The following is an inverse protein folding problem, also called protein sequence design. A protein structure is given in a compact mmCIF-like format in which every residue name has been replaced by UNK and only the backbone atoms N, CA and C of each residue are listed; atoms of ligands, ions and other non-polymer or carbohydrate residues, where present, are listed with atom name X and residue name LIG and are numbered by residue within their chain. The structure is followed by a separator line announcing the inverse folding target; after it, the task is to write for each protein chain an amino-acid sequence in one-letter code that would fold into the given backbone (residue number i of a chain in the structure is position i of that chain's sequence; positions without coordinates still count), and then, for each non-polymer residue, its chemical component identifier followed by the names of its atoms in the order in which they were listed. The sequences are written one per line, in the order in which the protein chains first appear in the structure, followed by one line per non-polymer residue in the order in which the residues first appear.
data_IF_730984972401
#
_entry.id   IF_730984972401
#
_cell.length_a   1.000
_cell.length_b   1.000
_cell.length_c   1.000
_cell.angle_alpha   90.00
_cell.angle_beta   90.00
_cell.angle_gamma   90.00
#
_symmetry.space_group_name_H-M   'P 1'
#
loop_
_entity.id
_entity.type
_entity.pdbx_description
1 polymer ?
#
# COMPACT_ATOMS: atom_id res chain seq x y z
N UNK A 1 32.29 20.02 -45.43
CA UNK A 1 31.27 20.09 -44.97
C UNK A 1 30.87 18.43 -44.32
N UNK A 2 30.35 18.95 -42.99
CA UNK A 2 30.35 17.92 -41.92
C UNK A 2 28.90 17.54 -42.19
N UNK A 3 28.29 16.33 -41.94
CA UNK A 3 27.08 16.01 -42.10
C UNK A 3 26.54 15.90 -40.58
N UNK A 4 25.79 16.88 -40.16
CA UNK A 4 24.98 16.90 -38.87
C UNK A 4 24.66 15.50 -38.61
N UNK A 5 24.74 14.89 -37.74
CA UNK A 5 24.04 13.29 -37.40
C UNK A 5 22.48 13.97 -36.57
N UNK A 6 21.09 14.14 -37.72
CA UNK A 6 19.94 14.00 -37.13
C UNK A 6 19.55 13.47 -36.40
N UNK A 7 20.01 13.86 -34.85
CA UNK A 7 19.19 13.26 -33.50
C UNK A 7 18.40 12.79 -33.30
N UNK A 8 17.97 11.62 -34.19
CA UNK A 8 16.69 11.22 -34.22
C UNK A 8 15.79 10.61 -32.99
N UNK A 9 14.98 11.37 -32.85
CA UNK A 9 13.93 11.34 -31.66
C UNK A 9 12.76 10.56 -31.47
N UNK A 10 12.80 9.58 -30.84
CA UNK A 10 11.58 8.73 -30.43
C UNK A 10 10.71 9.27 -29.90
N UNK A 11 9.45 9.49 -30.63
CA UNK A 11 8.04 9.43 -30.17
C UNK A 11 7.27 8.42 -29.23
N UNK A 12 7.54 7.37 -30.07
CA UNK A 12 6.73 5.82 -28.90
C UNK A 12 7.70 4.82 -29.15
N UNK A 13 8.13 4.31 -28.17
CA UNK A 13 8.85 2.93 -28.10
C UNK A 13 7.68 2.26 -27.58
N UNK A 14 7.33 0.82 -27.91
CA UNK A 14 6.40 -0.59 -27.64
C UNK A 14 7.78 -1.54 -27.63
N UNK A 15 7.57 -2.30 -26.48
CA UNK A 15 8.00 -3.54 -26.07
C UNK A 15 7.41 -4.48 -25.38
N UNK A 16 6.55 -5.27 -26.54
CA UNK A 16 6.00 -6.47 -25.70
C UNK A 16 5.78 -7.71 -25.10
N UNK A 17 7.57 -7.87 -24.67
CA UNK A 17 7.66 -8.84 -23.89
C UNK A 17 7.87 -8.12 -22.46
N UNK A 18 8.05 -6.80 -22.69
CA UNK A 18 8.10 -5.96 -21.17
C UNK A 18 6.94 -5.83 -20.78
N UNK A 19 5.66 -5.57 -21.64
CA UNK A 19 4.46 -4.84 -21.88
C UNK A 19 4.80 -3.28 -21.64
N UNK A 20 5.98 -2.69 -22.12
CA UNK A 20 6.22 -1.71 -21.68
C UNK A 20 5.76 -0.74 -23.00
N UNK A 21 5.77 0.74 -22.88
CA UNK A 21 5.14 1.84 -24.08
C UNK A 21 5.92 3.11 -23.53
N UNK A 22 6.22 3.78 -23.91
CA UNK A 22 7.42 4.56 -23.82
C UNK A 22 6.93 5.95 -24.78
N UNK A 23 6.03 6.92 -24.47
CA UNK A 23 5.49 8.12 -25.23
C UNK A 23 6.26 9.22 -24.76
N UNK A 24 7.28 9.59 -26.02
CA UNK A 24 7.61 10.96 -25.53
C UNK A 24 8.74 11.08 -24.21
N UNK A 25 9.37 10.08 -23.96
CA UNK A 25 10.53 9.79 -23.18
C UNK A 25 10.07 9.19 -21.33
N UNK A 26 8.21 8.90 -21.33
CA UNK A 26 8.02 8.31 -20.12
C UNK A 26 7.22 6.83 -20.31
N UNK A 27 7.88 6.19 -20.06
CA UNK A 27 7.72 4.90 -19.66
C UNK A 27 6.82 4.28 -19.04
N UNK A 28 5.86 3.22 -19.22
CA UNK A 28 4.84 2.78 -18.44
C UNK A 28 4.62 1.37 -18.84
N UNK A 29 4.43 0.47 -17.64
CA UNK A 29 4.02 -0.77 -17.69
C UNK A 29 2.62 -0.80 -17.56
N UNK A 30 2.20 -1.49 -18.48
CA UNK A 30 0.82 -1.70 -18.63
C UNK A 30 0.51 -3.14 -18.14
N UNK A 31 -0.64 -2.89 -17.33
CA UNK A 31 -0.74 -4.41 -16.28
C UNK A 31 -1.63 -5.25 -17.86
N UNK A 32 -1.64 -6.34 -17.25
CA UNK A 32 -2.17 -7.42 -17.84
C UNK A 32 -3.80 -8.02 -18.53
N UNK A 33 -4.59 -7.25 -17.77
CA UNK A 33 -5.69 -7.34 -18.10
C UNK A 33 -6.29 -5.97 -19.53
N UNK A 34 -5.23 -4.62 -18.93
CA UNK A 34 -5.63 -3.93 -20.48
C UNK A 34 -4.46 -4.10 -21.32
N UNK A 35 -3.63 -5.17 -21.59
CA UNK A 35 -2.65 -5.20 -22.37
C UNK A 35 -3.45 -6.32 -23.66
N UNK A 36 -4.22 -6.92 -22.15
CA UNK A 36 -4.77 -8.53 -23.66
C UNK A 36 -6.22 -8.06 -24.29
N UNK A 37 -7.23 -6.89 -23.64
CA UNK A 37 -7.94 -6.27 -24.13
C UNK A 37 -8.08 -5.43 -24.96
N UNK A 38 -7.09 -4.37 -24.59
CA UNK A 38 -7.21 -3.23 -25.32
C UNK A 38 -5.88 -3.06 -26.47
N UNK A 39 -4.84 -4.08 -26.11
CA UNK A 39 -3.82 -3.22 -26.68
C UNK A 39 -3.40 -4.77 -27.75
N UNK A 40 -3.75 -6.20 -27.13
CA UNK A 40 -3.54 -7.51 -28.22
C UNK A 40 -3.95 -7.56 -29.47
N UNK A 41 -5.70 -6.95 -29.38
CA UNK A 41 -6.39 -6.70 -30.41
C UNK A 41 -5.81 -5.98 -31.60
N UNK A 42 -4.98 -5.18 -31.11
CA UNK A 42 -4.77 -4.46 -32.27
C UNK A 42 -3.39 -4.59 -32.87
N UNK A 43 -3.19 -5.05 -32.37
CA UNK A 43 -1.86 -5.91 -32.93
C UNK A 43 -2.25 -7.43 -34.06
N UNK A 44 -2.93 -7.78 -33.91
CA UNK A 44 -3.53 -8.86 -34.72
C UNK A 44 -4.43 -8.44 -35.59
N UNK A 45 -4.72 -8.99 -37.30
CA UNK A 45 -3.74 -10.00 -37.06
C UNK A 45 -2.16 -9.27 -38.26
N UNK A 46 -2.12 -8.18 -38.19
CA UNK A 46 -1.02 -7.46 -39.27
C UNK A 46 0.44 -8.04 -38.79
N UNK A 47 0.44 -7.26 -36.44
CA UNK A 47 1.69 -7.34 -36.30
C UNK A 47 1.44 -8.54 -35.38
N UNK A 48 0.63 -9.22 -35.45
CA UNK A 48 0.76 -10.65 -34.55
C UNK A 48 0.06 -11.58 -35.33
N UNK A 49 0.62 -12.64 -35.59
CA UNK A 49 -0.27 -14.25 -36.07
C UNK A 49 0.62 -14.87 -35.41
N UNK A 50 -0.02 -16.20 -35.85
CA UNK A 50 0.25 -17.46 -34.89
C UNK A 50 2.22 -17.99 -35.12
N UNK A 51 2.91 -17.41 -35.98
CA UNK A 51 4.32 -18.36 -36.05
C UNK A 51 5.06 -16.78 -36.27
N UNK A 52 4.36 -15.02 -36.60
CA UNK A 52 5.26 -14.47 -36.42
C UNK A 52 4.55 -13.40 -35.68
N UNK A 53 5.52 -12.60 -34.51
CA UNK A 53 4.96 -11.76 -33.25
C UNK A 53 5.57 -10.66 -33.38
N UNK A 54 5.44 -9.34 -33.11
CA UNK A 54 6.00 -8.16 -33.02
C UNK A 54 6.63 -8.15 -31.37
N UNK A 55 7.42 -7.83 -31.27
CA UNK A 55 8.61 -7.69 -30.05
C UNK A 55 8.54 -6.45 -29.48
N UNK A 56 9.52 -5.78 -30.49
CA UNK A 56 9.26 -4.14 -30.36
C UNK A 56 9.34 -3.35 -31.44
N UNK A 57 8.51 -2.17 -31.19
CA UNK A 57 8.36 -1.14 -32.01
C UNK A 57 8.61 0.20 -31.73
N UNK A 58 9.31 1.32 -32.97
CA UNK A 58 10.17 2.17 -32.65
C UNK A 58 9.69 3.30 -33.82
N UNK A 59 9.01 4.26 -32.90
CA UNK A 59 8.57 5.66 -34.35
C UNK A 59 9.11 6.53 -33.82
N UNK A 60 10.08 7.21 -35.12
CA UNK A 60 10.55 8.43 -34.43
C UNK A 60 9.72 9.43 -34.83
N UNK A 61 9.92 10.95 -34.69
CA UNK A 61 9.67 12.31 -35.15
C UNK A 61 9.77 12.76 -36.43
N UNK A 62 10.35 12.00 -37.45
CA UNK A 62 10.64 12.04 -38.56
C UNK A 62 9.88 10.73 -39.89
N UNK A 63 9.15 10.41 -38.88
CA UNK A 63 8.20 9.16 -39.65
C UNK A 63 9.27 8.03 -39.72
N UNK A 64 10.13 7.81 -39.49
CA UNK A 64 11.27 6.93 -39.07
C UNK A 64 10.61 5.91 -38.39
N UNK A 65 10.42 4.16 -39.01
CA UNK A 65 10.35 3.67 -38.21
C UNK A 65 11.25 2.04 -37.44
N UNK A 66 11.51 1.90 -36.75
CA UNK A 66 11.96 0.46 -36.20
C UNK A 66 10.98 -0.40 -35.84
N UNK A 67 11.23 -1.76 -35.99
CA UNK A 67 10.41 -2.78 -36.15
C UNK A 67 11.28 -4.35 -35.95
N UNK A 68 11.13 -4.96 -34.48
CA UNK A 68 12.03 -6.35 -34.48
C UNK A 68 10.81 -7.25 -33.99
N UNK A 69 10.59 -8.29 -34.83
CA UNK A 69 9.92 -9.33 -35.09
C UNK A 69 10.41 -10.61 -34.74
N UNK A 70 9.31 -11.44 -34.07
CA UNK A 70 10.16 -12.72 -33.33
C UNK A 70 9.30 -13.60 -34.02
N UNK A 71 9.87 -14.84 -34.82
CA UNK A 71 9.37 -15.55 -35.78
C UNK A 71 9.74 -16.86 -35.13
N UNK A 72 8.42 -17.68 -34.93
CA UNK A 72 8.77 -19.40 -35.32
C UNK A 72 9.23 -19.70 -36.49
N UNK A 73 10.57 -20.62 -35.97
CA UNK A 73 11.35 -21.54 -36.68
C UNK A 73 11.73 -22.69 -36.83
N UNK A 74 10.68 -23.45 -37.47
CA UNK A 74 10.77 -25.30 -36.88
C UNK A 74 11.97 -25.24 -37.56
N UNK A 75 13.31 -26.40 -36.81
CA UNK A 75 14.28 -27.54 -38.00
C UNK A 75 13.51 -28.11 -38.70
N UNK A 76 13.46 -28.73 -40.11
CA UNK A 76 12.93 -29.80 -40.51
C UNK A 76 13.37 -31.39 -40.29
N UNK A 77 14.57 -31.29 -39.62
CA UNK A 77 15.32 -32.19 -39.15
C UNK A 77 15.23 -33.09 -37.38
N UNK A 78 15.22 -31.88 -36.94
CA UNK A 78 14.77 -32.82 -35.41
C UNK A 78 13.51 -32.56 -34.74
N UNK A 79 12.59 -31.87 -35.73
CA UNK A 79 11.23 -31.57 -35.45
C UNK A 79 11.08 -30.59 -34.20
N UNK A 80 11.76 -30.30 -33.49
CA UNK A 80 12.35 -29.20 -32.77
C UNK A 80 11.92 -27.40 -33.43
N UNK A 81 11.46 -26.31 -33.02
CA UNK A 81 10.97 -25.29 -33.06
C UNK A 81 11.60 -24.20 -32.28
N UNK A 82 12.38 -23.02 -32.57
CA UNK A 82 12.51 -22.01 -31.99
C UNK A 82 11.83 -20.66 -32.20
N UNK A 83 11.87 -19.64 -31.31
CA UNK A 83 11.71 -17.85 -31.63
C UNK A 83 12.93 -17.76 -31.73
N UNK A 84 12.94 -16.83 -32.97
CA UNK A 84 13.86 -16.06 -33.42
C UNK A 84 13.59 -14.27 -33.95
N UNK A 85 14.53 -13.78 -33.00
CA UNK A 85 13.86 -12.35 -33.44
C UNK A 85 14.80 -11.65 -34.38
N UNK A 86 14.13 -11.07 -35.14
CA UNK A 86 14.99 -10.24 -36.33
C UNK A 86 14.11 -8.92 -36.77
N UNK A 87 14.76 -8.00 -37.37
CA UNK A 87 14.95 -6.68 -37.65
C UNK A 87 13.88 -6.97 -38.73
N UNK A 88 12.73 -6.09 -38.91
CA UNK A 88 11.74 -6.11 -39.78
C UNK A 88 12.48 -5.25 -41.01
N UNK A 89 12.37 -5.47 -42.11
CA UNK A 89 13.19 -4.72 -43.41
C UNK A 89 12.26 -3.12 -43.65
N UNK A 90 12.73 -2.07 -43.13
CA UNK A 90 12.28 -1.16 -43.28
C UNK A 90 11.44 -0.85 -45.09
N UNK A 91 12.50 -0.88 -46.04
CA UNK A 91 11.92 -1.18 -47.11
C UNK A 91 10.45 -2.28 -47.46
N UNK A 92 9.81 -3.18 -46.83
CA UNK A 92 9.13 -3.97 -46.81
C UNK A 92 7.72 -3.10 -46.39
N UNK A 93 8.26 -2.28 -45.45
CA UNK A 93 6.80 -1.66 -43.83
C UNK A 93 6.33 -0.54 -45.05
N UNK A 94 4.81 -0.91 -45.03
CA UNK A 94 3.79 0.28 -45.44
C UNK A 94 4.11 1.23 -44.46
N UNK A 95 3.98 2.62 -44.86
CA UNK A 95 4.27 3.43 -44.15
C UNK A 95 3.04 4.05 -43.85
N UNK A 96 1.74 3.86 -44.41
CA UNK A 96 0.50 4.23 -43.79
C UNK A 96 -0.20 2.86 -42.69
N UNK A 97 0.38 1.50 -42.68
CA UNK A 97 0.31 0.96 -41.49
C UNK A 97 1.09 1.28 -40.45
N UNK A 98 1.95 1.28 -40.73
CA UNK A 98 3.31 2.05 -39.50
C UNK A 98 2.71 2.78 -38.58
N UNK A 99 1.97 4.06 -39.41
CA UNK A 99 1.58 5.51 -39.17
C UNK A 99 0.25 5.12 -38.26
N UNK A 100 -0.37 3.59 -38.79
CA UNK A 100 -1.64 3.82 -37.82
C UNK A 100 -1.48 2.84 -36.57
N UNK A 101 -0.83 1.78 -36.52
CA UNK A 101 -0.13 1.19 -35.24
C UNK A 101 0.48 2.40 -34.31
N UNK A 102 1.14 3.26 -34.98
CA UNK A 102 1.95 4.60 -34.15
C UNK A 102 0.68 5.54 -33.19
N UNK A 103 -0.21 5.84 -34.35
CA UNK A 103 -1.82 6.80 -33.92
C UNK A 103 -2.39 5.86 -33.01
N UNK A 104 -2.85 4.52 -32.89
CA UNK A 104 -3.81 3.76 -32.00
C UNK A 104 -2.87 3.48 -30.78
N UNK A 105 -1.48 3.26 -30.66
CA UNK A 105 -0.51 2.66 -29.64
C UNK A 105 -0.33 4.10 -28.46
N UNK A 106 -0.90 5.82 -29.27
CA UNK A 106 -0.87 6.86 -28.98
C UNK A 106 -1.84 6.94 -28.07
N UNK A 107 -2.67 6.78 -28.69
CA UNK A 107 -4.11 6.23 -27.95
C UNK A 107 -4.33 5.73 -26.71
N UNK A 108 -4.01 4.27 -27.20
CA UNK A 108 -3.96 3.50 -26.01
C UNK A 108 -3.28 4.04 -24.39
N UNK A 109 -1.83 4.59 -25.11
CA UNK A 109 -1.16 4.66 -24.26
C UNK A 109 -2.16 5.77 -23.33
N UNK A 110 -2.90 6.80 -23.96
CA UNK A 110 -3.30 8.26 -23.50
C UNK A 110 -4.63 7.56 -22.56
N UNK A 111 -5.20 6.64 -22.81
CA UNK A 111 -6.46 6.08 -22.76
C UNK A 111 -6.26 5.46 -21.35
N UNK A 112 -4.83 4.96 -21.36
CA UNK A 112 -4.32 3.83 -20.06
C UNK A 112 -4.44 5.15 -18.86
N UNK A 113 -3.03 5.54 -18.94
CA UNK A 113 -3.15 6.98 -18.29
C UNK A 113 -4.60 7.36 -17.74
N UNK A 114 -5.34 7.61 -18.49
CA UNK A 114 -6.76 8.57 -18.16
C UNK A 114 -7.83 7.73 -17.20
N UNK A 115 -7.96 5.97 -17.78
CA UNK A 115 -8.67 5.47 -17.04
C UNK A 115 -7.72 4.42 -15.64
N UNK A 116 -6.81 3.70 -16.04
CA UNK A 116 -6.24 2.61 -14.96
C UNK A 116 -5.23 3.59 -14.03
N UNK A 117 -4.87 4.26 -14.53
CA UNK A 117 -4.07 5.03 -13.81
C UNK A 117 -4.58 6.03 -12.75
N UNK A 118 -5.55 6.75 -13.31
CA UNK A 118 -6.16 7.58 -12.77
C UNK A 118 -6.90 6.88 -11.46
N UNK A 119 -7.47 5.58 -12.01
CA UNK A 119 -8.53 5.14 -11.00
C UNK A 119 -7.10 4.29 -9.83
N UNK A 120 -6.23 3.94 -10.28
CA UNK A 120 -5.35 3.80 -9.06
C UNK A 120 -4.92 4.72 -8.47
N UNK A 121 -4.52 6.02 -8.76
CA UNK A 121 -4.38 7.19 -8.00
C UNK A 121 -5.42 7.64 -6.77
N UNK A 122 -6.80 7.59 -7.75
CA UNK A 122 -7.95 7.74 -6.86
C UNK A 122 -7.94 6.77 -5.68
N UNK A 123 -7.86 5.20 -6.03
CA UNK A 123 -8.00 4.48 -4.96
C UNK A 123 -7.12 4.87 -3.82
N UNK A 124 -5.66 5.00 -4.16
CA UNK A 124 -4.63 5.42 -3.57
C UNK A 124 -4.81 6.50 -2.43
N UNK A 125 -5.73 7.58 -2.97
CA UNK A 125 -5.70 8.93 -1.91
C UNK A 125 -7.20 8.60 -1.51
N UNK A 126 -7.60 7.69 -1.89
CA UNK A 126 -9.10 6.99 -1.05
C UNK A 126 -8.43 5.81 0.12
N UNK A 127 -7.38 5.58 0.28
CA UNK A 127 -6.66 4.53 0.91
C UNK A 127 -6.35 5.31 2.13
N UNK A 128 -5.50 6.21 1.64
CA UNK A 128 -5.04 6.99 2.36
C UNK A 128 -5.65 8.12 3.02
N UNK A 129 -6.66 8.76 2.77
CA UNK A 129 -7.82 9.18 3.38
C UNK A 129 -8.21 8.97 4.80
N UNK A 130 -8.84 7.45 4.37
CA UNK A 130 -9.37 6.18 5.27
C UNK A 130 -8.08 5.84 6.48
N UNK A 131 -6.93 5.58 6.23
CA UNK A 131 -6.19 5.70 6.91
C UNK A 131 -5.50 6.48 7.91
N UNK A 132 -5.72 8.14 7.79
CA UNK A 132 -5.43 8.92 8.47
C UNK A 132 -6.71 9.68 9.33
N UNK A 133 -8.14 8.93 8.99
CA UNK A 133 -9.38 9.54 9.13
C UNK A 133 -9.83 8.72 11.02
N UNK A 134 -9.86 9.11 12.10
CA UNK A 134 -10.24 9.14 13.03
C UNK A 134 -11.18 8.15 13.05
N UNK A 135 -11.34 6.92 13.41
CA UNK A 135 -11.78 5.77 13.29
C UNK A 135 -12.37 5.47 14.53
N UNK A 136 -13.39 4.43 15.42
CA UNK A 136 -14.06 3.78 16.31
C UNK A 136 -12.45 2.92 16.18
N UNK A 137 -12.57 2.22 15.55
CA UNK A 137 -11.03 1.08 16.31
C UNK A 137 -9.37 1.87 16.30
N UNK A 138 -9.36 3.24 16.00
CA UNK A 138 -8.45 3.56 16.60
C UNK A 138 -9.05 4.40 17.74
N UNK A 139 -9.89 4.63 18.45
CA UNK A 139 -10.40 5.00 19.82
C UNK A 139 -10.24 3.63 20.79
N UNK A 140 -10.35 2.63 20.49
CA UNK A 140 -10.35 1.35 21.30
C UNK A 140 -9.40 1.20 21.16
N UNK A 141 -8.61 1.16 20.51
CA UNK A 141 -6.86 0.76 20.70
C UNK A 141 -6.58 1.89 21.67
N UNK A 142 -6.53 3.27 21.35
CA UNK A 142 -6.02 4.29 22.27
C UNK A 142 -6.55 4.10 23.71
N UNK A 143 -7.63 3.69 24.35
CA UNK A 143 -8.83 2.96 25.03
C UNK A 143 -7.81 2.03 25.48
N UNK A 144 -7.52 1.00 24.90
CA UNK A 144 -6.79 -0.35 25.45
C UNK A 144 -5.60 0.06 25.80
N UNK A 145 -4.93 0.63 25.14
CA UNK A 145 -3.47 1.43 25.69
C UNK A 145 -3.53 2.25 26.57
N UNK A 146 -4.29 3.10 27.05
CA UNK A 146 -4.04 3.89 28.18
C UNK A 146 -4.61 2.89 29.37
N UNK A 147 -5.80 1.71 29.25
CA UNK A 147 -5.93 0.90 30.32
C UNK A 147 -4.89 0.16 30.55
N UNK A 148 -3.51 -0.41 29.74
CA UNK A 148 -2.36 -1.01 29.71
C UNK A 148 -1.65 -0.48 30.72
N UNK A 149 -1.60 0.89 30.13
CA UNK A 149 -0.29 2.02 30.40
C UNK A 149 -0.62 2.53 32.18
N UNK A 150 -1.77 2.18 32.20
CA UNK A 150 -2.46 2.21 33.61
C UNK A 150 -2.29 1.28 34.51
N UNK A 151 -1.82 -0.31 33.84
CA UNK A 151 -2.25 -1.22 35.08
C UNK A 151 -1.34 -1.98 36.52
N UNK A 152 -0.22 -0.94 36.10
CA UNK A 152 0.76 -1.24 36.92
C UNK A 152 0.55 -0.18 38.10
N UNK A 153 -0.90 0.25 38.29
CA UNK A 153 -1.12 1.14 39.29
C UNK A 153 -1.69 0.46 40.61
N UNK A 154 -2.80 -0.49 39.58
CA UNK A 154 -4.01 -1.25 40.09
C UNK A 154 -3.15 -2.24 41.11
N UNK A 155 -1.75 -2.92 40.48
CA UNK A 155 -1.35 -3.80 41.39
C UNK A 155 -1.12 -3.58 42.71
N UNK A 156 -1.03 -4.66 43.86
CA UNK A 156 -0.85 -4.53 44.83
C UNK A 156 0.76 -3.99 45.10
N UNK A 157 1.13 -3.92 44.74
CA UNK A 157 3.20 -4.02 44.54
C UNK A 157 3.24 -2.42 43.92
N UNK A 158 2.18 -1.80 43.74
CA UNK A 158 2.73 -0.82 43.28
C UNK A 158 2.93 0.53 44.04
N UNK A 159 4.00 1.03 43.39
CA UNK A 159 4.77 2.21 44.25
C UNK A 159 3.92 3.28 44.84
N UNK A 160 2.81 3.59 44.01
CA UNK A 160 1.54 4.41 43.88
C UNK A 160 1.11 3.63 45.68
N UNK A 161 1.76 4.32 46.97
CA UNK A 161 0.63 3.80 47.92
C UNK A 161 -0.12 4.62 48.72
N UNK A 162 -0.33 5.60 47.72
CA UNK A 162 -1.30 6.94 48.33
C UNK A 162 -2.64 6.38 48.03
N UNK A 163 -3.67 5.83 48.91
CA UNK A 163 -4.77 6.28 48.76
C UNK A 163 -5.88 6.73 48.03
N UNK A 164 -5.32 8.22 48.23
CA UNK A 164 -6.28 8.82 47.22
C UNK A 164 -5.77 9.15 45.50
N UNK A 165 -4.71 8.71 45.45
CA UNK A 165 -4.13 9.12 43.51
C UNK A 165 -4.71 7.73 43.17
N UNK A 166 -4.53 6.15 44.21
CA UNK A 166 -5.54 4.97 43.81
C UNK A 166 -6.50 5.09 43.22
N UNK A 167 -7.11 6.12 44.05
CA UNK A 167 -8.86 6.33 43.66
C UNK A 167 -8.25 7.20 42.33
N UNK A 168 -8.08 7.73 42.14
CA UNK A 168 -8.18 9.19 40.97
C UNK A 168 -7.77 8.47 39.66
N UNK A 169 -6.41 7.16 39.41
CA UNK A 169 -6.80 6.15 39.37
C UNK A 169 -7.61 4.88 38.60
N UNK A 170 -7.90 4.82 39.23
CA UNK A 170 -9.52 3.86 39.29
C UNK A 170 -10.71 4.96 38.54
N UNK A 171 -10.97 5.95 38.97
CA UNK A 171 -11.42 7.09 38.15
C UNK A 171 -11.60 7.07 36.30
N UNK A 172 -10.24 7.39 36.69
CA UNK A 172 -9.42 7.52 35.34
C UNK A 172 -9.87 6.11 34.31
N UNK A 173 -9.43 4.49 35.02
CA UNK A 173 -9.75 3.42 34.12
C UNK A 173 -11.12 3.32 34.02
N UNK A 174 -12.19 3.34 34.96
CA UNK A 174 -13.84 3.39 34.97
C UNK A 174 -14.35 4.33 33.87
N UNK A 175 -13.70 5.59 33.24
CA UNK A 175 -13.99 6.70 32.26
C UNK A 175 -13.77 5.86 31.02
N UNK A 176 -12.29 5.60 30.75
CA UNK A 176 -12.09 4.83 29.63
C UNK A 176 -12.78 3.53 29.80
N UNK A 177 -12.90 2.79 30.13
CA UNK A 177 -13.97 1.60 30.25
C UNK A 177 -15.48 1.80 29.60
N UNK A 178 -15.93 3.41 29.66
CA UNK A 178 -17.08 3.96 29.89
C UNK A 178 -17.44 4.59 28.98
N UNK A 179 -16.14 4.77 27.79
CA UNK A 179 -16.53 5.35 26.84
C UNK A 179 -17.21 5.16 25.55
N UNK A 180 -17.46 3.59 25.17
CA UNK A 180 -17.76 2.90 24.33
C UNK A 180 -19.58 2.87 24.51
N UNK A 181 -19.66 3.32 25.55
CA UNK A 181 -21.29 3.35 26.15
C UNK A 181 -21.74 4.49 26.18
N UNK A 182 -20.83 5.68 25.96
CA UNK A 182 -21.09 7.07 26.36
C UNK A 182 -22.05 7.50 25.11
N UNK A 183 -23.55 7.88 25.21
CA UNK A 183 -24.20 8.22 24.17
C UNK A 183 -24.23 9.58 23.65
N UNK A 184 -23.36 10.46 24.48
CA UNK A 184 -23.10 11.47 23.69
C UNK A 184 -21.96 11.93 22.38
N UNK A 185 -21.27 10.92 22.43
CA UNK A 185 -20.36 10.31 21.74
C UNK A 185 -21.03 10.02 20.33
N UNK A 186 -21.29 11.13 19.06
CA UNK A 186 -21.74 10.76 17.87
C UNK A 186 -21.00 10.00 16.96
N UNK A 187 -19.76 10.48 17.21
CA UNK A 187 -18.45 10.08 16.00
C UNK A 187 -17.29 9.74 16.70
N UNK A 188 -16.43 9.35 16.59
CA UNK A 188 -14.93 8.98 16.80
C UNK A 188 -14.44 10.60 17.40
N UNK A 189 -14.84 11.46 16.91
CA UNK A 189 -14.24 12.75 17.04
C UNK A 189 -14.61 13.50 18.39
N UNK A 190 -15.89 12.73 18.39
CA UNK A 190 -15.99 13.48 20.05
C UNK A 190 -16.07 12.67 21.35
N UNK A 191 -15.28 11.71 20.90
CA UNK A 191 -14.15 11.12 22.00
C UNK A 191 -13.40 11.78 22.41
N UNK A 192 -14.39 12.40 24.27
CA UNK A 192 -13.04 12.48 25.28
C UNK A 192 -12.00 11.93 25.93
N UNK A 193 -11.29 11.72 25.91
CA UNK A 193 -10.01 11.40 27.17
C UNK A 193 -9.66 11.90 27.79
N UNK A 194 -9.75 11.22 29.56
CA UNK A 194 -9.34 11.64 30.56
C UNK A 194 -7.57 12.12 30.33
N UNK A 195 -7.22 13.60 31.17
CA UNK A 195 -5.86 13.56 31.18
C UNK A 195 -5.09 12.33 32.38
N UNK A 196 -3.89 11.63 32.60
CA UNK A 196 -3.28 10.99 33.47
C UNK A 196 -3.91 11.27 34.89
N UNK A 197 -3.86 10.96 35.91
CA UNK A 197 -4.04 11.36 37.25
C UNK A 197 -2.51 12.55 37.92
N UNK A 198 -1.76 11.44 36.98
CA UNK A 198 -0.15 12.24 37.28
C UNK A 198 -0.03 13.52 36.51
N UNK A 199 -0.51 13.73 35.58
CA UNK A 199 -0.49 15.25 35.25
C UNK A 199 -1.85 16.07 35.41
N UNK A 200 -2.39 15.50 35.62
CA UNK A 200 -3.92 16.21 36.92
C UNK A 200 -2.84 16.64 38.02
N UNK A 201 -2.15 16.21 38.85
CA UNK A 201 -1.30 16.23 40.20
C UNK A 201 0.04 17.48 39.41
N UNK A 202 0.34 17.06 38.52
CA UNK A 202 1.41 18.23 38.20
C UNK A 202 0.84 19.77 37.98
N UNK A 203 -0.53 19.83 37.48
CA UNK A 203 -0.72 20.66 37.19
C UNK A 203 -1.68 21.52 38.39
N UNK A 204 -1.88 21.23 39.39
CA UNK A 204 -2.67 21.02 40.72
C UNK A 204 -1.26 21.84 41.28
N UNK A 205 -0.21 21.26 41.41
CA UNK A 205 1.19 21.55 41.95
C UNK A 205 1.90 22.24 41.41
N UNK A 206 1.82 22.85 39.74
CA UNK A 206 2.18 24.00 39.01
C UNK A 206 1.88 25.48 39.85
N UNK A 207 2.97 26.54 39.64
CA UNK A 207 2.43 27.93 39.99
C UNK A 207 1.49 27.92 39.07
N UNK A 208 0.80 29.33 39.50
CA UNK A 208 -0.64 29.88 39.15
C UNK A 208 -0.09 30.25 38.07
N UNK A 209 -0.80 30.67 36.58
CA UNK A 209 -0.20 31.02 35.66
C UNK A 209 -0.99 32.54 35.41
N UNK A 210 0.12 33.14 34.84
CA UNK A 210 0.28 34.62 34.66
C UNK A 210 -1.27 35.32 34.15
N UNK A 211 -2.03 36.43 34.76
CA UNK A 211 -3.28 36.27 34.75
C UNK A 211 -3.51 36.68 33.04
N UNK A 212 -2.91 37.06 32.23
CA UNK A 212 -2.80 37.43 31.05
C UNK A 212 -2.98 36.52 30.26
N UNK A 213 -2.37 35.46 30.51
CA UNK A 213 -2.38 33.63 29.76
C UNK A 213 -3.97 32.86 30.16
N UNK A 214 -4.20 32.95 31.65
CA UNK A 214 -5.95 32.76 32.13
C UNK A 214 -7.10 33.53 31.35
N UNK A 215 -6.56 34.62 31.09
CA UNK A 215 -7.75 35.64 30.31
C UNK A 215 -7.97 35.00 29.24
N UNK A 216 -7.33 34.44 28.29
CA UNK A 216 -7.04 34.41 27.17
C UNK A 216 -7.15 32.47 26.61
N UNK A 217 -6.64 31.81 27.55
CA UNK A 217 -6.50 30.35 27.18
C UNK A 217 -7.28 29.59 28.92
N UNK A 218 -7.69 30.31 29.51
CA UNK A 218 -8.23 29.45 30.58
C UNK A 218 -7.34 29.32 31.79
N UNK A 219 -8.12 28.70 32.84
CA UNK A 219 -7.36 28.16 34.67
C UNK A 219 -6.38 26.70 33.96
N UNK A 220 -6.58 26.00 32.86
CA UNK A 220 -6.66 24.95 33.06
C UNK A 220 -6.81 24.14 33.52
N UNK A 221 -8.25 23.80 34.15
CA UNK A 221 -9.05 23.14 34.96
C UNK A 221 -8.30 23.48 36.66
N UNK A 222 -7.45 24.48 36.56
CA UNK A 222 -6.45 24.17 38.03
C UNK A 222 -7.99 24.70 39.08
N UNK A 223 -7.75 23.97 40.24
CA UNK A 223 -8.66 24.08 41.58
C UNK A 223 -10.24 23.42 40.97
N UNK A 224 -10.19 23.15 40.36
CA UNK A 224 -11.51 22.13 39.86
C UNK A 224 -10.90 20.86 40.08
N UNK A 225 -11.99 19.76 40.52
CA UNK A 225 -11.87 18.12 41.27
C UNK A 225 -11.64 17.62 39.84
N UNK A 226 -10.88 16.61 39.73
CA UNK A 226 -10.58 15.67 38.76
C UNK A 226 -11.66 15.38 38.05
N UNK A 227 -11.75 15.41 36.47
CA UNK A 227 -12.68 14.82 35.70
C UNK A 227 -13.87 16.08 35.55
N UNK A 228 -14.26 17.56 37.07
CA UNK A 228 -15.48 18.20 36.84
C UNK A 228 -14.92 19.56 35.48
N UNK A 229 -13.44 19.22 35.12
CA UNK A 229 -13.54 20.85 33.77
C UNK A 229 -12.77 20.07 32.92
N UNK A 230 -13.49 20.68 31.65
CA UNK A 230 -13.61 20.07 29.98
C UNK A 230 -11.78 20.26 30.10
N UNK A 231 -11.02 21.05 30.81
CA UNK A 231 -9.47 21.49 30.71
C UNK A 231 -8.88 19.57 31.04
N UNK A 232 -9.75 19.17 31.48
CA UNK A 232 -9.46 17.51 32.19
C UNK A 232 -9.47 16.53 31.33
N UNK A 233 -9.89 16.86 29.92
CA UNK A 233 -10.19 15.92 28.70
C UNK A 233 -9.06 16.48 27.72
N UNK A 234 -8.91 15.52 26.74
CA UNK A 234 -8.06 15.55 25.53
C UNK A 234 -9.03 14.88 24.30
N UNK A 235 -8.90 15.80 22.82
CA UNK A 235 -9.57 15.11 22.02
C UNK A 235 -7.85 14.51 21.00
N UNK A 236 -8.23 13.27 20.39
CA UNK A 236 -7.47 12.49 19.95
C UNK A 236 -7.88 13.51 18.09
N UNK A 237 -6.57 14.16 18.25
CA UNK A 237 -6.57 14.86 16.68
C UNK A 237 -5.80 14.28 15.96
N UNK A 238 -5.61 14.41 15.01
CA UNK A 238 -4.66 14.29 14.00
C UNK A 238 -3.03 13.64 14.41
N UNK A 239 -2.48 14.84 14.99
CA UNK A 239 -1.19 15.05 15.46
C UNK A 239 -1.06 14.63 17.25
N UNK A 240 -1.99 14.23 17.76
CA UNK A 240 -2.29 13.67 19.41
C UNK A 240 -2.15 12.21 18.68
N UNK A 241 -2.63 11.37 17.54
CA UNK A 241 -2.63 9.80 17.39
C UNK A 241 -1.11 9.95 16.72
N UNK A 242 -0.86 10.57 15.81
CA UNK A 242 0.52 10.46 15.61
C UNK A 242 1.41 9.86 16.85
N UNK A 243 1.55 11.24 17.38
CA UNK A 243 2.80 11.00 18.83
C UNK A 243 2.13 9.72 19.46
N UNK A 244 0.68 8.97 19.66
CA UNK A 244 1.10 7.65 20.58
C UNK A 244 0.92 6.58 19.37
N UNK A 245 1.39 6.51 18.12
CA UNK A 245 1.15 5.38 17.09
C UNK A 245 2.73 4.91 17.27
N UNK A 246 3.56 5.33 17.64
CA UNK A 246 4.98 4.80 17.98
C UNK A 246 4.94 3.81 19.55
N UNK A 247 4.15 4.39 20.04
CA UNK A 247 3.79 3.68 21.74
C UNK A 247 2.52 2.53 21.39
N UNK A 248 1.79 2.85 20.76
CA UNK A 248 0.90 2.14 20.48
C UNK A 248 1.11 0.97 19.31
N UNK A 249 1.93 1.31 18.72
CA UNK A 249 2.78 0.14 17.63
C UNK A 249 3.73 -0.98 18.52
N UNK A 250 4.41 -0.21 19.58
CA UNK A 250 5.31 -0.96 20.56
C UNK A 250 4.08 -1.77 21.53
N UNK A 251 2.59 -1.22 21.79
CA UNK A 251 2.24 -2.10 22.51
C UNK A 251 1.27 -3.32 21.38
N UNK A 252 1.43 -2.82 20.49
CA UNK A 252 1.17 -4.01 19.98
C UNK A 252 1.68 -5.07 19.22
N UNK A 253 2.84 -4.76 19.27
CA UNK A 253 4.45 -5.73 18.92
C UNK A 253 4.44 -6.23 20.49
N UNK A 254 4.86 -6.05 21.70
CA UNK A 254 4.40 -7.04 22.76
C UNK A 254 3.45 -7.62 23.31
N UNK A 255 2.00 -7.23 22.67
CA UNK A 255 1.20 -7.91 22.61
C UNK A 255 1.35 -9.41 21.63
N UNK A 256 1.66 -8.90 20.79
CA UNK A 256 2.42 -10.10 19.62
C UNK A 256 3.15 -11.45 19.80
N UNK A 257 4.05 -10.80 20.50
CA UNK A 257 5.26 -11.17 21.57
C UNK A 257 4.59 -12.41 22.94
N UNK A 258 3.27 -11.62 23.54
CA UNK A 258 2.81 -12.25 24.21
C UNK A 258 1.30 -13.71 24.32
N UNK A 259 1.28 -13.56 22.30
CA UNK A 259 -0.14 -14.08 22.34
C UNK A 259 1.06 -15.10 21.51
N UNK A 260 0.96 -16.30 21.74
CA UNK A 260 1.22 -17.73 21.51
C UNK A 260 2.17 -17.54 19.80
N UNK A 261 3.23 -18.34 19.68
CA UNK A 261 4.04 -18.54 18.69
C UNK A 261 3.53 -18.03 17.34
N UNK A 262 2.20 -18.28 17.10
CA UNK A 262 1.40 -18.47 15.72
C UNK A 262 1.37 -17.01 15.41
N UNK A 263 0.87 -15.94 16.14
CA UNK A 263 0.80 -14.89 15.94
C UNK A 263 2.17 -13.38 16.08
N UNK A 264 3.47 -14.38 15.76
CA UNK A 264 4.35 -13.47 15.39
C UNK A 264 4.37 -12.56 14.77
N UNK A 265 4.95 -11.22 14.39
CA UNK A 265 5.25 -10.57 12.85
C UNK A 265 6.19 -11.06 12.05
N UNK A 266 6.66 -12.29 12.51
CA UNK A 266 7.44 -13.02 11.00
C UNK A 266 5.77 -13.75 10.81
N UNK A 267 5.01 -13.99 11.07
CA UNK A 267 3.69 -14.23 10.71
C UNK A 267 2.80 -13.50 10.41
N UNK A 268 2.70 -12.38 10.80
CA UNK A 268 2.11 -11.31 10.07
C UNK A 268 2.50 -10.78 8.71
N UNK A 269 3.92 -10.80 8.33
CA UNK A 269 4.68 -10.33 7.01
C UNK A 269 4.62 -11.69 6.55
N UNK A 270 4.62 -13.04 7.35
CA UNK A 270 4.91 -14.12 5.66
C UNK A 270 3.24 -14.54 6.05
N UNK A 271 2.36 -14.16 6.28
CA UNK A 271 0.93 -14.10 6.09
C UNK A 271 0.83 -13.40 4.59
N UNK A 272 1.16 -11.94 4.59
CA UNK A 272 1.17 -11.50 3.52
C UNK A 272 2.06 -11.69 2.32
N UNK A 273 3.22 -12.76 2.65
CA UNK A 273 4.09 -13.28 1.66
C UNK A 273 3.71 -14.31 1.27
N UNK A 274 3.06 -15.35 2.04
CA UNK A 274 2.48 -16.46 1.93
C UNK A 274 1.25 -16.76 1.23
N UNK A 275 0.26 -15.56 1.41
CA UNK A 275 -0.81 -15.83 -0.05
C UNK A 275 -0.26 -15.19 -1.22
N UNK A 276 1.05 -14.98 -1.20
CA UNK A 276 1.54 -14.78 -2.86
C UNK A 276 2.65 -16.24 -2.69
N UNK A 277 2.55 -17.59 -2.32
CA UNK A 277 3.47 -18.68 -2.38
C UNK A 277 3.02 -19.60 -1.46
N UNK A 278 1.91 -20.42 -1.64
CA UNK A 278 1.68 -21.64 -0.25
C UNK A 278 3.21 -22.78 -1.08
N UNK A 279 3.97 -22.68 0.21
CA UNK A 279 5.16 -23.18 -0.09
C UNK A 279 4.91 -25.14 0.11
N UNK A 280 4.56 -25.52 -0.79
CA UNK A 280 3.90 -26.20 -0.70
C UNK A 280 4.71 -27.86 -0.67
N UNK A 281 6.19 -27.81 -0.07
CA UNK A 281 6.92 -28.58 0.24
C UNK A 281 7.23 -28.90 1.54
N UNK A 282 6.04 -28.44 2.29
CA UNK A 282 5.73 -28.81 3.81
C UNK A 282 5.75 -30.19 4.18
N UNK A 283 6.81 -30.88 4.99
CA UNK A 283 6.62 -32.62 5.11
C UNK A 283 5.89 -33.02 5.15
N UNK A 284 4.57 -32.49 5.63
CA UNK A 284 3.28 -33.34 6.43
C UNK A 284 1.90 -32.65 5.28
N UNK A 285 2.28 -32.14 4.30
CA UNK A 285 1.42 -31.83 2.94
C UNK A 285 -0.10 -33.09 2.82
N UNK A 286 -0.76 -33.17 3.12
CA UNK A 286 -1.76 -34.58 2.43
C UNK A 286 -1.75 -35.06 0.85
N UNK A 287 -1.56 -34.61 0.12
CA UNK A 287 -1.02 -34.34 -1.31
C UNK A 287 0.16 -33.98 -1.90
N UNK A 288 1.22 -34.41 -1.12
CA UNK A 288 2.74 -34.36 -1.22
C UNK A 288 2.89 -35.25 -2.57
N UNK A 289 2.43 -36.04 -2.62
CA UNK A 289 2.74 -37.49 -3.76
C UNK A 289 2.05 -36.68 -5.21
N UNK A 290 0.85 -36.03 -4.95
CA UNK A 290 -0.12 -35.44 -5.88
C UNK A 290 0.44 -33.88 -6.89
N UNK A 291 1.58 -33.61 -5.92
CA UNK A 291 1.65 -32.16 -6.35
C UNK A 291 3.49 -32.34 -6.94
N UNK A 292 4.35 -33.14 -6.60
CA UNK A 292 5.15 -33.54 -7.10
C UNK A 292 5.13 -34.29 -8.43
N UNK A 293 3.76 -34.89 -8.65
CA UNK A 293 3.52 -35.41 -9.96
C UNK A 293 3.76 -34.42 -10.94
N UNK A 294 2.29 -33.48 -10.06
CA UNK A 294 2.13 -32.47 -10.93
C UNK A 294 3.22 -31.81 -11.54
N UNK A 295 4.23 -31.17 -10.52
CA UNK A 295 5.53 -30.28 -10.91
C UNK A 295 6.40 -30.89 -12.00
N UNK A 296 6.04 -32.43 -11.74
CA UNK A 296 7.17 -33.69 -12.83
C UNK A 296 6.42 -33.21 -14.26
N UNK A 297 5.04 -33.68 -14.20
CA UNK A 297 4.18 -33.35 -15.27
C UNK A 297 4.40 -31.69 -15.94
N UNK A 298 4.77 -30.82 -15.27
CA UNK A 298 4.69 -29.49 -15.61
C UNK A 298 6.15 -29.30 -15.91
N UNK A 299 7.86 -29.69 -15.63
CA UNK A 299 8.61 -29.91 -16.19
C UNK A 299 8.61 -30.22 -17.46
N UNK A 300 7.62 -31.59 -17.40
CA UNK A 300 7.86 -32.60 -18.75
C UNK A 300 7.10 -31.94 -19.66
N UNK A 301 6.08 -31.03 -19.54
CA UNK A 301 5.28 -29.85 -20.39
C UNK A 301 6.02 -28.87 -20.97
N UNK A 302 6.81 -28.55 -20.17
CA UNK A 302 8.13 -26.97 -20.15
C UNK A 302 7.22 -25.50 -19.92
N UNK A 303 6.52 -25.94 -18.97
CA UNK A 303 5.66 -24.45 -18.51
C UNK A 303 6.06 -23.90 -17.31
N UNK A 304 7.63 -24.46 -16.81
CA UNK A 304 8.23 -24.17 -15.99
C UNK A 304 9.60 -23.61 -16.85
#
# INVERSE_FOLDING_TARGET
MGVAATTQSVIIHMNTLSRAITYQGVVKFIDDKYWETEIVPELFPMWHSDRDKLEVFTAFKDDHYQVTRNKYVRNPKDKTGKWTSYEFPVAELDPAEAKGLKDTLIEKYIDYKETVDRSIEQALQNEYVHKNELSWEKCKLMRNFLLHDSDYVMMPDSPVTDGDEKALWEKYRQHLRDIPANPSFATAYDVKFPITPKEYLAREAAEALPQPIVDKHGDFGKGSSYMESEYHFWKPTESTLQKWRQRMAFYMLLRLDTLDDSLTISNLLSHRASRSNEDLLEPNHPDKDAYINELLRQIESGEV
#
